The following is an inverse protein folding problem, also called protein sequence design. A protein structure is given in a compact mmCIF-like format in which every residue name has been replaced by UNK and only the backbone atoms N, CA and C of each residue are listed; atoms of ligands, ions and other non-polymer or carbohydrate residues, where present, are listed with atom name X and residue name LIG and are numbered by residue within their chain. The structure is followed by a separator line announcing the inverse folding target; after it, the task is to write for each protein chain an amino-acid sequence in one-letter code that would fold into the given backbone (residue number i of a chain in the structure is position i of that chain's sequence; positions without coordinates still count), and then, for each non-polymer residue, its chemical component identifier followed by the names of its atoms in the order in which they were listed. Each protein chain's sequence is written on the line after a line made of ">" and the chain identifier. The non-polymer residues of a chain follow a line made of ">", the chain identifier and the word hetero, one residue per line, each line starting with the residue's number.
data_IF_914001359621
#
_entry.id   IF_914001359621
#
_cell.length_a   1.000
_cell.length_b   1.000
_cell.length_c   1.000
_cell.angle_alpha   90.00
_cell.angle_beta   90.00
_cell.angle_gamma   90.00
#
_symmetry.space_group_name_H-M   'P 1'
#
loop_
_entity.id
_entity.type
_entity.pdbx_description
1 polymer ?
#
# COMPACT_ATOMS: atom_id res chain seq x y z
N UNK A 1 -10.86 -56.16 31.81
CA UNK A 1 -11.11 -54.89 31.84
C UNK A 1 -10.69 -54.19 30.88
N UNK A 2 -11.49 -53.60 29.90
CA UNK A 2 -11.26 -52.66 28.86
C UNK A 2 -10.71 -51.30 29.76
N UNK A 3 -9.24 -50.68 29.15
CA UNK A 3 -8.83 -49.33 29.10
C UNK A 3 -8.78 -48.79 27.52
N UNK A 4 -10.10 -48.04 27.41
CA UNK A 4 -9.79 -47.50 25.48
C UNK A 4 -9.35 -46.31 26.16
N UNK A 5 -8.45 -46.04 25.53
CA UNK A 5 -7.94 -44.60 26.14
C UNK A 5 -8.35 -43.70 24.62
N UNK A 6 -9.26 -42.58 25.26
CA UNK A 6 -10.38 -41.96 23.98
C UNK A 6 -8.61 -40.79 23.83
N UNK A 7 -8.03 -41.68 22.67
CA UNK A 7 -6.94 -40.19 21.84
C UNK A 7 -8.04 -39.37 21.25
N UNK A 8 -7.34 -38.04 22.23
CA UNK A 8 -7.77 -36.59 21.72
C UNK A 8 -7.76 -36.47 20.35
N UNK A 9 -8.78 -36.19 19.53
CA UNK A 9 -8.12 -35.94 18.19
C UNK A 9 -7.97 -34.17 18.14
N UNK A 10 -6.76 -33.80 18.20
CA UNK A 10 -7.11 -32.14 18.07
C UNK A 10 -7.06 -31.89 16.51
N UNK A 11 -8.20 -31.16 16.79
CA UNK A 11 -8.30 -30.86 15.08
C UNK A 11 -8.01 -29.35 14.82
N UNK A 12 -6.62 -29.14 14.09
CA UNK A 12 -5.80 -28.28 14.00
C UNK A 12 -6.58 -27.23 12.66
N UNK A 13 -7.52 -26.73 12.89
CA UNK A 13 -8.40 -25.07 12.09
C UNK A 13 -7.17 -25.14 11.23
N UNK A 14 -6.31 -24.68 10.18
CA UNK A 14 -5.27 -24.23 9.40
C UNK A 14 -6.49 -22.91 9.02
N UNK A 15 -6.59 -22.36 9.51
CA UNK A 15 -6.81 -20.66 9.32
C UNK A 15 -6.17 -20.49 7.80
N UNK A 16 -6.35 -20.31 6.68
CA UNK A 16 -5.71 -20.28 5.42
C UNK A 16 -5.86 -18.40 5.63
N UNK A 17 -4.57 -18.59 6.06
CA UNK A 17 -4.03 -16.74 6.17
C UNK A 17 -3.35 -16.89 4.68
N UNK A 18 -4.44 -16.24 3.73
CA UNK A 18 -3.92 -16.10 2.74
C UNK A 18 -3.35 -14.75 3.04
N UNK A 19 -1.66 -15.00 2.82
CA UNK A 19 -0.53 -14.25 3.26
C UNK A 19 -1.42 -13.25 1.63
N UNK A 20 -0.62 -11.91 2.31
CA UNK A 20 -1.09 -10.81 1.23
C UNK A 20 0.03 -10.82 -0.23
N UNK A 21 -0.77 -11.80 -0.95
CA UNK A 21 -0.04 -11.59 -2.18
C UNK A 21 0.64 -9.76 -2.03
N UNK A 22 2.05 -9.61 -2.44
CA UNK A 22 2.69 -8.24 -2.56
C UNK A 22 1.80 -7.56 -3.60
N UNK A 23 0.35 -7.09 -3.38
CA UNK A 23 -0.14 -6.37 -4.42
C UNK A 23 -0.03 -4.96 -3.50
N UNK A 24 -0.07 -3.57 -4.63
CA UNK A 24 -0.11 -2.26 -3.97
C UNK A 24 -0.64 -2.21 -2.94
N UNK A 25 -0.16 -1.96 -1.90
CA UNK A 25 -1.31 -1.31 -0.93
C UNK A 25 -1.56 0.22 -0.60
N UNK A 26 -2.54 0.77 -1.32
CA UNK A 26 -2.64 2.28 -1.80
C UNK A 26 -3.13 2.84 -0.14
N UNK A 27 -3.31 2.16 0.67
CA UNK A 27 -3.24 2.80 2.17
C UNK A 27 -2.29 3.14 2.85
N UNK A 28 -1.43 1.83 2.97
CA UNK A 28 -0.05 2.00 3.20
C UNK A 28 0.60 3.61 2.49
N UNK A 29 0.72 3.19 1.22
CA UNK A 29 1.13 4.58 0.92
C UNK A 29 0.73 5.58 1.00
N UNK A 30 -0.80 5.89 0.98
CA UNK A 30 -1.42 7.37 2.42
C UNK A 30 -0.79 7.26 3.16
N UNK A 31 -0.31 6.37 3.74
CA UNK A 31 -0.15 6.45 5.32
C UNK A 31 1.47 7.14 5.26
N UNK A 32 2.34 6.48 4.73
CA UNK A 32 3.90 6.64 4.60
C UNK A 32 4.09 7.95 3.86
N UNK A 33 3.27 8.20 2.82
CA UNK A 33 3.55 9.92 2.32
C UNK A 33 3.12 10.78 2.77
N UNK A 34 2.47 10.78 3.33
CA UNK A 34 1.36 11.65 4.34
C UNK A 34 2.23 12.12 5.60
N UNK A 35 2.83 10.78 6.23
CA UNK A 35 4.13 11.23 7.21
C UNK A 35 5.13 11.90 6.43
N UNK A 36 5.65 11.44 4.95
CA UNK A 36 7.31 12.13 4.30
C UNK A 36 6.75 13.33 4.06
N UNK A 37 5.05 13.64 3.79
CA UNK A 37 4.58 15.23 3.43
C UNK A 37 5.14 16.06 5.05
N UNK A 38 5.09 15.57 5.87
CA UNK A 38 4.54 16.10 7.24
C UNK A 38 6.31 16.10 8.02
N UNK A 39 6.87 15.53 7.13
CA UNK A 39 8.98 15.64 7.77
C UNK A 39 8.61 14.36 8.71
N UNK A 40 8.17 13.21 8.66
CA UNK A 40 8.51 11.73 9.17
C UNK A 40 8.71 11.19 7.93
N UNK A 41 9.96 10.11 7.81
CA UNK A 41 10.44 9.33 6.96
C UNK A 41 9.76 8.16 6.92
N UNK A 42 9.39 7.33 7.75
CA UNK A 42 8.68 6.01 8.09
C UNK A 42 9.67 5.22 7.93
N UNK A 43 11.14 5.59 8.07
CA UNK A 43 11.50 4.36 7.97
C UNK A 43 11.37 3.43 6.57
N UNK A 44 12.19 2.35 6.61
CA UNK A 44 12.80 0.98 5.65
C UNK A 44 11.03 0.27 5.72
N UNK A 45 10.16 0.63 6.25
CA UNK A 45 8.74 -0.06 6.36
C UNK A 45 8.16 0.75 5.08
N UNK A 46 8.24 2.30 5.05
CA UNK A 46 7.39 2.54 3.83
C UNK A 46 8.42 3.14 2.37
N UNK A 47 9.05 2.11 2.12
CA UNK A 47 10.59 2.27 1.26
C UNK A 47 9.34 1.27 0.25
N UNK A 48 8.79 -0.17 0.40
CA UNK A 48 8.22 -0.45 -0.44
C UNK A 48 6.42 0.44 -0.87
N UNK A 49 5.67 0.93 0.03
CA UNK A 49 5.09 1.44 -0.23
C UNK A 49 5.33 3.22 -1.04
N UNK A 50 5.98 3.79 -0.88
CA UNK A 50 6.54 5.04 -1.44
C UNK A 50 6.79 4.49 -3.28
N UNK A 51 7.59 3.57 -3.12
CA UNK A 51 7.74 2.62 -4.82
C UNK A 51 6.50 2.21 -5.03
N UNK A 52 5.58 1.84 -4.41
CA UNK A 52 4.23 1.70 -5.15
C UNK A 52 3.58 3.18 -5.79
N UNK A 53 3.77 3.67 -4.96
CA UNK A 53 3.36 5.27 -5.86
C UNK A 53 4.24 5.85 -6.15
N UNK A 54 5.27 5.61 -6.78
CA UNK A 54 6.27 6.54 -7.40
C UNK A 54 6.32 5.70 -9.00
N UNK A 55 6.20 4.20 -8.42
CA UNK A 55 6.04 3.51 -10.22
C UNK A 55 4.46 3.63 -11.08
N UNK A 56 3.54 4.54 -10.46
CA UNK A 56 2.59 4.71 -11.15
C UNK A 56 3.20 6.29 -11.89
N UNK A 57 3.39 5.92 -13.39
CA UNK A 57 4.04 6.78 -13.91
C UNK A 57 3.11 6.52 -15.37
N UNK A 58 3.04 7.38 -16.33
CA UNK A 58 2.79 7.35 -17.85
C UNK A 58 3.45 8.07 -18.34
N UNK A 59 4.15 7.29 -19.45
CA UNK A 59 4.82 7.94 -20.28
C UNK A 59 4.24 7.62 -21.95
N UNK A 60 4.45 8.48 -22.32
CA UNK A 60 4.53 8.37 -24.11
C UNK A 60 6.14 8.98 -24.78
N UNK A 61 6.64 8.31 -25.57
CA UNK A 61 7.73 8.64 -26.61
C UNK A 61 8.54 8.71 -25.52
N UNK A 62 9.13 7.89 -24.62
CA UNK A 62 9.81 8.11 -23.51
C UNK A 62 9.68 9.52 -22.55
N UNK A 63 8.49 10.10 -22.84
CA UNK A 63 8.86 11.81 -22.23
C UNK A 63 7.81 11.19 -20.90
N UNK A 64 7.82 11.55 -19.90
CA UNK A 64 6.83 11.75 -18.68
C UNK A 64 5.72 12.29 -19.13
N UNK A 65 4.36 11.96 -18.58
CA UNK A 65 3.52 13.09 -18.98
C UNK A 65 3.04 13.23 -17.57
N UNK A 66 3.28 14.22 -17.11
CA UNK A 66 2.91 14.35 -15.73
C UNK A 66 1.59 14.92 -14.88
N UNK A 67 0.68 15.24 -16.13
CA UNK A 67 -0.32 15.42 -15.78
C UNK A 67 -1.57 14.26 -15.38
N UNK A 68 -0.93 13.28 -17.00
CA UNK A 68 -1.74 11.93 -16.27
C UNK A 68 -0.80 11.38 -15.47
N UNK A 69 0.10 11.26 -15.37
CA UNK A 69 0.81 10.73 -13.93
C UNK A 69 0.09 11.23 -12.59
N UNK A 70 -0.19 12.19 -12.56
CA UNK A 70 -0.56 12.81 -11.68
C UNK A 70 -2.21 12.24 -11.13
N UNK A 71 -2.98 12.65 -12.45
CA UNK A 71 -4.58 11.44 -12.27
C UNK A 71 -4.03 9.92 -11.60
N UNK A 72 -3.10 9.00 -12.45
CA UNK A 72 -2.96 7.76 -12.02
C UNK A 72 -2.49 7.65 -10.66
N UNK A 73 -1.59 8.83 -9.97
CA UNK A 73 -1.47 8.86 -8.66
C UNK A 73 -1.99 8.71 -7.62
N UNK A 74 -3.37 10.12 -7.87
CA UNK A 74 -3.93 10.26 -7.30
C UNK A 74 -5.12 9.01 -7.02
N UNK A 75 -5.47 8.30 -8.35
CA UNK A 75 -6.45 7.32 -8.95
C UNK A 75 -5.73 6.10 -7.99
N UNK A 76 -4.32 5.37 -7.86
CA UNK A 76 -3.77 4.71 -7.09
C UNK A 76 -4.66 5.09 -5.12
N UNK A 77 -4.30 6.25 -4.97
CA UNK A 77 -4.48 6.81 -3.61
C UNK A 77 -5.81 6.84 -3.51
N UNK A 78 -6.78 6.68 -4.13
CA UNK A 78 -8.34 7.03 -3.68
C UNK A 78 -8.53 5.11 -3.93
N UNK A 79 -7.67 4.62 -3.88
CA UNK A 79 -8.46 3.27 -4.14
C UNK A 79 -8.08 2.87 -1.92
N UNK A 80 -7.66 3.58 -1.51
CA UNK A 80 -7.69 3.59 0.09
C UNK A 80 -9.14 4.35 0.30
N UNK A 81 -10.08 3.34 0.68
CA UNK A 81 -11.41 3.98 0.88
C UNK A 81 -11.71 4.99 2.54
N UNK A 82 -10.89 4.18 3.05
CA UNK A 82 -10.47 5.07 4.73
C UNK A 82 -9.62 6.20 4.25
N UNK A 83 -8.65 6.53 3.54
CA UNK A 83 -7.83 8.29 3.44
C UNK A 83 -8.83 8.89 4.03
N UNK A 84 -8.13 9.99 4.19
CA UNK A 84 -8.67 11.46 4.63
C UNK A 84 -8.36 12.07 2.95
N UNK A 85 -9.34 13.05 2.67
CA UNK A 85 -9.20 13.19 0.75
C UNK A 85 -8.33 14.84 1.37
N UNK A 86 -7.99 15.28 2.49
CA UNK A 86 -7.13 16.09 2.98
C UNK A 86 -5.44 15.64 3.04
N UNK A 87 -5.13 14.17 3.28
CA UNK A 87 -3.86 13.83 3.35
C UNK A 87 -3.79 13.35 1.46
N UNK A 88 -4.64 12.91 0.95
CA UNK A 88 -4.62 12.57 -0.55
C UNK A 88 -3.99 14.31 -0.85
N UNK A 89 -4.93 15.22 -1.15
CA UNK A 89 -4.64 16.34 -1.23
C UNK A 89 -2.85 17.39 -1.20
N UNK A 90 -2.52 16.56 -0.08
CA UNK A 90 -1.24 17.41 0.76
C UNK A 90 0.00 16.34 -0.06
N UNK A 91 -0.39 14.77 -0.10
CA UNK A 91 0.20 14.29 -0.78
C UNK A 91 0.50 14.71 -2.20
N UNK A 92 -0.29 14.84 -3.09
CA UNK A 92 -0.40 14.96 -3.99
C UNK A 92 0.22 16.41 -4.27
N UNK A 93 -0.18 17.21 -3.90
CA UNK A 93 0.68 18.62 -3.84
C UNK A 93 2.44 18.70 -3.93
N UNK A 94 3.24 17.50 -2.93
CA UNK A 94 4.03 17.46 -2.92
C UNK A 94 5.01 16.71 -3.66
N UNK A 95 4.25 15.46 -3.84
CA UNK A 95 4.95 14.41 -4.42
C UNK A 95 3.95 13.88 -5.89
N UNK A 96 2.93 14.31 -6.32
CA UNK A 96 2.24 14.15 -7.70
C UNK A 96 2.54 14.20 -8.77
N UNK A 97 3.28 15.25 -9.13
CA UNK A 97 4.57 15.75 -10.68
C UNK A 97 5.94 15.57 -10.02
N UNK A 98 6.50 14.92 -8.69
CA UNK A 98 7.83 14.57 -8.83
C UNK A 98 8.29 13.42 -9.04
N UNK A 99 10.07 13.32 -9.73
CA UNK A 99 10.30 12.15 -9.58
C UNK A 99 10.93 11.69 -8.71
N UNK A 100 9.89 10.54 -7.84
CA UNK A 100 10.41 9.92 -6.57
C UNK A 100 11.27 8.75 -7.17
#
# INVERSE_FOLDING_TARGET
>A
MKRICKGLIVIFTVSLFTAPTYAADPCKSVFCLYGKAVGSSGGSECSSAEKDFFKNVEKKKGKIRWGKTFDLRKNFLNQCSTADPAAISLIMSKFGRVRG
#
